data_IF_425203498113
#
_entry.id   IF_425203498113
#
_cell.length_a   1.000
_cell.length_b   1.000
_cell.length_c   1.000
_cell.angle_alpha   90.00
_cell.angle_beta   90.00
_cell.angle_gamma   90.00
#
_symmetry.space_group_name_H-M   'P 1'
#
loop_
_entity.id
_entity.type
_entity.pdbx_description
1 polymer ?
#
# COMPACT_ATOMS: atom_id res chain seq x y z
N UNK A 1 -26.15 -8.32 -2.81
CA UNK A 1 -25.12 -9.70 -2.75
C UNK A 1 -23.50 -8.91 -2.20
N UNK A 2 -22.50 -10.13 -1.94
CA UNK A 2 -21.27 -9.78 -1.31
C UNK A 2 -20.50 -9.85 -2.72
N UNK A 3 -19.42 -9.37 -3.10
CA UNK A 3 -18.76 -9.82 -3.98
C UNK A 3 -18.17 -10.85 -3.61
N UNK A 4 -17.71 -11.77 -4.30
CA UNK A 4 -16.53 -13.09 -4.25
C UNK A 4 -15.21 -12.48 -4.69
N UNK A 5 -14.29 -12.75 -3.47
CA UNK A 5 -12.86 -11.87 -3.76
C UNK A 5 -12.24 -12.57 -3.35
N UNK A 6 -11.69 -13.75 -4.29
CA UNK A 6 -9.97 -14.46 -4.31
C UNK A 6 -8.77 -13.58 -4.00
N UNK A 7 -7.86 -14.32 -3.39
CA UNK A 7 -6.64 -13.39 -3.03
C UNK A 7 -5.73 -14.89 -3.44
N UNK A 8 -4.80 -14.33 -4.35
CA UNK A 8 -3.29 -15.27 -4.32
C UNK A 8 -2.21 -14.63 -3.89
N UNK A 9 -1.73 -15.05 -2.83
CA UNK A 9 -0.21 -14.82 -1.89
C UNK A 9 -1.16 -14.20 -0.59
N UNK A 10 -0.77 -14.82 0.38
CA UNK A 10 -1.16 -14.57 1.56
C UNK A 10 -0.20 -14.23 2.61
N UNK A 11 0.66 -13.37 2.29
CA UNK A 11 1.79 -12.34 2.53
C UNK A 11 1.43 -11.56 3.27
N UNK A 12 2.35 -10.38 3.81
CA UNK A 12 1.87 -8.94 4.59
C UNK A 12 0.64 -8.50 3.89
N UNK A 13 0.86 -8.02 2.62
CA UNK A 13 -0.30 -7.27 2.04
C UNK A 13 -1.46 -8.15 1.90
N UNK A 14 -1.19 -9.29 1.04
CA UNK A 14 -2.28 -10.24 1.00
C UNK A 14 -3.35 -10.44 2.45
N UNK A 15 -2.60 -10.21 3.02
CA UNK A 15 -3.35 -10.12 4.99
C UNK A 15 -4.25 -8.84 4.89
N UNK A 16 -2.98 -8.21 4.62
CA UNK A 16 -3.15 -6.30 4.83
C UNK A 16 -4.58 -6.05 4.32
N UNK A 17 -5.36 -6.79 3.02
CA UNK A 17 -6.00 -6.71 1.46
C UNK A 17 -7.61 -8.04 2.55
N UNK A 18 -7.12 -8.87 3.08
CA UNK A 18 -8.13 -9.80 3.58
C UNK A 18 -8.73 -9.18 4.89
N UNK A 19 -8.17 -8.57 5.91
CA UNK A 19 -8.59 -7.89 6.69
C UNK A 19 -9.28 -6.28 6.12
N UNK A 20 -8.74 -5.64 5.27
CA UNK A 20 -9.86 -4.51 4.89
C UNK A 20 -11.41 -4.97 4.08
N UNK A 21 -10.59 -5.84 3.18
CA UNK A 21 -11.85 -6.50 2.91
C UNK A 21 -13.12 -6.94 3.87
N UNK A 22 -12.58 -7.98 5.05
CA UNK A 22 -13.35 -8.28 5.61
C UNK A 22 -13.88 -7.30 7.06
N UNK A 23 -13.70 -6.15 7.02
CA UNK A 23 -13.84 -4.87 7.93
C UNK A 23 -14.91 -4.33 6.99
N UNK A 24 -15.17 -4.07 5.53
CA UNK A 24 -16.01 -3.64 4.83
C UNK A 24 -17.24 -4.03 5.01
N UNK A 25 -17.40 -5.33 5.33
CA UNK A 25 -18.45 -6.17 5.40
C UNK A 25 -18.68 -6.99 3.77
N UNK A 26 -18.54 -5.95 2.71
CA UNK A 26 -18.95 -6.57 1.42
C UNK A 26 -18.60 -7.55 0.54
N UNK A 27 -17.98 -8.29 1.25
CA UNK A 27 -17.25 -9.52 0.43
C UNK A 27 -17.19 -10.85 0.91
N UNK A 28 -16.95 -11.91 -0.01
CA UNK A 28 -16.56 -13.18 0.63
C UNK A 28 -15.48 -13.45 0.44
N UNK A 29 -14.60 -13.99 0.74
CA UNK A 29 -13.11 -14.12 0.84
C UNK A 29 -12.31 -15.13 0.62
N UNK A 30 -11.70 -15.74 -0.31
CA UNK A 30 -11.00 -17.32 -0.55
C UNK A 30 -9.41 -16.82 -0.50
N UNK A 31 -8.44 -17.25 0.64
CA UNK A 31 -7.55 -16.60 0.04
C UNK A 31 -6.59 -18.41 -0.21
N UNK A 32 -6.05 -18.03 -1.13
CA UNK A 32 -5.05 -19.49 -2.01
C UNK A 32 -3.34 -18.99 -1.16
N UNK A 33 -3.38 -20.36 -0.17
CA UNK A 33 -2.32 -20.60 0.73
C UNK A 33 -1.31 -21.53 -0.20
N UNK A 34 -0.12 -22.13 0.27
CA UNK A 34 0.78 -22.82 0.18
C UNK A 34 0.17 -24.85 0.04
N UNK A 35 -0.44 -24.83 0.78
CA UNK A 35 -1.73 -25.79 1.66
C UNK A 35 -2.97 -26.16 0.29
N UNK A 36 -3.35 -24.68 -0.13
CA UNK A 36 -4.36 -24.63 -1.50
C UNK A 36 -4.47 -26.10 -2.30
N UNK A 37 -5.60 -26.59 -2.23
CA UNK A 37 -5.20 -27.73 -3.78
C UNK A 37 -5.52 -26.92 -4.87
N UNK A 38 -5.33 -27.51 -6.23
CA UNK A 38 -5.52 -26.46 -6.98
C UNK A 38 -6.80 -26.38 -7.68
N UNK A 39 -7.35 -27.95 -7.99
CA UNK A 39 -8.43 -27.73 -7.77
C UNK A 39 -9.77 -27.33 -7.21
N UNK A 40 -8.96 -26.81 -5.92
CA UNK A 40 -10.08 -26.04 -4.90
C UNK A 40 -9.97 -24.39 -5.34
N UNK A 41 -8.89 -24.16 -5.60
CA UNK A 41 -8.22 -22.77 -5.91
C UNK A 41 -8.97 -22.41 -7.38
N UNK A 42 -8.90 -23.36 -8.08
CA UNK A 42 -9.58 -23.29 -9.36
C UNK A 42 -11.02 -23.03 -9.35
N UNK A 43 -11.73 -23.68 -8.53
CA UNK A 43 -13.07 -23.87 -8.38
C UNK A 43 -13.35 -22.70 -7.34
N UNK A 44 -12.84 -21.53 -7.17
CA UNK A 44 -12.78 -20.48 -6.47
C UNK A 44 -12.82 -18.82 -7.27
N UNK A 45 -11.38 -19.26 -8.44
CA UNK A 45 -11.36 -18.34 -8.71
C UNK A 45 -12.29 -18.38 -10.06
N UNK A 46 -12.73 -19.47 -10.65
CA UNK A 46 -13.92 -19.59 -11.48
C UNK A 46 -15.44 -18.19 -11.22
N UNK A 47 -15.88 -18.69 -9.74
CA UNK A 47 -16.55 -17.80 -9.57
C UNK A 47 -16.63 -16.72 -8.68
N UNK A 48 -15.29 -16.38 -8.95
CA UNK A 48 -14.67 -14.95 -8.35
C UNK A 48 -15.32 -13.44 -9.47
N UNK A 49 -15.86 -12.32 -8.70
CA UNK A 49 -16.36 -11.24 -9.08
C UNK A 49 -15.10 -10.46 -9.24
N UNK A 50 -13.75 -10.98 -8.41
CA UNK A 50 -12.70 -10.43 -8.29
C UNK A 50 -11.09 -10.83 -8.05
N UNK A 51 -9.92 -11.23 -8.62
CA UNK A 51 -9.01 -11.99 -8.14
C UNK A 51 -8.03 -11.05 -7.84
N UNK A 52 -7.72 -11.19 -6.50
CA UNK A 52 -6.40 -10.04 -6.25
C UNK A 52 -5.19 -10.82 -6.11
N UNK A 53 -3.96 -10.50 -6.41
CA UNK A 53 -2.50 -11.26 -7.21
C UNK A 53 -2.12 -9.97 -6.05
N UNK A 54 -1.52 -10.89 -4.91
CA UNK A 54 -0.70 -10.61 -3.99
C UNK A 54 0.73 -10.87 -3.35
N UNK A 55 1.36 -11.42 -4.52
CA UNK A 55 3.07 -11.97 -4.48
C UNK A 55 3.74 -10.84 -4.69
N UNK A 56 4.77 -11.50 -4.26
CA UNK A 56 6.32 -10.19 -4.87
C UNK A 56 6.35 -10.18 -5.82
N UNK A 57 6.82 -9.11 -6.82
CA UNK A 57 6.52 -9.39 -8.28
C UNK A 57 7.93 -10.06 -8.83
N UNK A 58 8.72 -10.72 -8.32
CA UNK A 58 9.47 -12.01 -8.89
C UNK A 58 8.77 -13.13 -8.80
N UNK A 59 7.76 -13.18 -8.49
CA UNK A 59 6.86 -14.22 -8.71
C UNK A 59 5.44 -14.16 -9.06
N UNK A 60 5.90 -12.80 -9.84
CA UNK A 60 4.35 -12.32 -10.68
C UNK A 60 3.98 -13.55 -11.69
N UNK A 61 4.87 -13.84 -12.84
CA UNK A 61 4.76 -14.90 -13.75
C UNK A 61 4.02 -16.24 -12.86
N UNK A 62 4.64 -16.84 -12.22
CA UNK A 62 4.58 -18.30 -11.81
C UNK A 62 3.20 -18.30 -11.38
N UNK A 63 2.72 -16.89 -10.16
CA UNK A 63 1.16 -17.00 -9.53
C UNK A 63 -0.08 -16.56 -10.71
N UNK A 64 0.60 -15.98 -11.97
CA UNK A 64 -0.62 -15.96 -12.84
C UNK A 64 -0.69 -16.92 -13.29
N UNK A 65 0.50 -17.73 -14.23
CA UNK A 65 0.01 -19.17 -14.53
C UNK A 65 -0.68 -19.94 -14.05
N UNK A 66 -0.56 -19.63 -12.59
CA UNK A 66 -1.19 -20.64 -11.69
C UNK A 66 -2.65 -20.70 -11.87
N UNK A 67 -3.19 -19.34 -12.46
CA UNK A 67 -4.68 -18.54 -12.39
C UNK A 67 -5.46 -18.49 -13.99
N UNK A 68 -4.62 -18.42 -14.85
CA UNK A 68 -5.20 -17.03 -16.14
C UNK A 68 -6.48 -18.56 -17.09
N UNK A 69 -6.06 -19.76 -16.58
CA UNK A 69 -7.47 -20.58 -17.43
C UNK A 69 -8.13 -20.81 -16.57
N UNK A 70 -8.32 -20.47 -15.35
CA UNK A 70 -9.24 -20.57 -14.28
C UNK A 70 -10.35 -18.76 -14.83
N UNK A 71 -9.46 -17.98 -14.76
CA UNK A 71 -10.68 -16.57 -15.12
C UNK A 71 -11.73 -16.17 -16.03
N UNK A 72 -12.55 -16.39 -15.55
CA UNK A 72 -14.18 -15.73 -16.49
C UNK A 72 -13.50 -14.24 -16.63
N UNK A 73 -14.24 -14.27 -17.95
CA UNK A 73 -14.53 -13.13 -18.40
C UNK A 73 -15.13 -12.03 -18.17
N UNK A 74 -15.76 -11.85 -16.95
CA UNK A 74 -16.21 -11.29 -15.87
C UNK A 74 -15.35 -10.84 -14.91
N UNK A 75 -14.31 -11.89 -14.54
CA UNK A 75 -13.68 -11.59 -13.82
C UNK A 75 -12.76 -10.51 -13.41
N UNK A 76 -12.96 -9.55 -12.59
CA UNK A 76 -12.11 -8.61 -12.30
C UNK A 76 -10.61 -8.99 -11.72
N UNK A 77 -9.32 -8.78 -12.93
CA UNK A 77 -8.08 -8.74 -12.08
C UNK A 77 -7.45 -7.99 -11.38
N UNK A 78 -7.45 -8.12 -10.15
CA UNK A 78 -6.23 -6.74 -9.54
C UNK A 78 -5.22 -7.24 -8.94
N UNK A 79 -4.27 -6.52 -9.31
CA UNK A 79 -2.73 -6.44 -9.06
C UNK A 79 -2.46 -5.78 -8.25
N UNK A 80 -2.10 -5.79 -7.10
CA UNK A 80 -1.26 -5.29 -5.95
C UNK A 80 0.63 -5.08 -6.01
N UNK A 81 1.29 -5.81 -7.05
CA UNK A 81 2.29 -5.83 -7.05
C UNK A 81 3.05 -4.77 -7.46
N UNK A 82 4.07 -4.48 -6.71
CA UNK A 82 5.22 -2.97 -6.72
C UNK A 82 5.76 -4.09 -8.40
N UNK A 83 5.80 -2.40 -9.38
CA UNK A 83 6.01 -2.72 -10.82
C UNK A 83 5.89 -4.24 -11.80
N UNK A 84 4.93 -4.15 -11.64
CA UNK A 84 4.14 -4.67 -12.27
C UNK A 84 3.23 -4.36 -13.23
N UNK A 85 3.68 -3.89 -14.42
CA UNK A 85 2.63 -2.88 -15.72
C UNK A 85 1.32 -3.55 -16.08
N UNK A 86 0.36 -3.16 -16.32
CA UNK A 86 -1.09 -3.64 -16.82
C UNK A 86 -0.57 -4.13 -18.16
N UNK A 87 0.27 -3.43 -19.10
CA UNK A 87 0.80 -4.30 -20.15
C UNK A 87 1.55 -5.83 -20.05
N UNK A 88 2.20 -5.76 -18.85
CA UNK A 88 2.95 -7.07 -18.55
C UNK A 88 1.94 -8.49 -17.78
N UNK A 89 1.24 -7.72 -17.07
CA UNK A 89 -0.23 -8.37 -16.46
C UNK A 89 -1.14 -8.65 -17.45
N UNK A 90 -1.67 -8.00 -18.57
CA UNK A 90 -2.55 -8.87 -19.69
C UNK A 90 -1.48 -9.72 -20.83
N UNK A 91 0.10 -9.47 -20.43
CA UNK A 91 0.59 -10.23 -21.55
C UNK A 91 0.88 -11.65 -20.35
N UNK A 92 1.12 -11.56 -19.56
CA UNK A 92 0.81 -12.83 -18.69
C UNK A 92 -0.02 -14.11 -18.47
N UNK A 93 -1.66 -12.53 -18.36
CA UNK A 93 -2.50 -13.58 -18.19
C UNK A 93 -3.81 -13.92 -19.11
N UNK A 94 -2.83 -13.48 -20.48
CA UNK A 94 -4.01 -13.36 -21.62
C UNK A 94 -5.91 -12.60 -21.45
N UNK A 95 -5.78 -11.82 -19.70
CA UNK A 95 -6.74 -11.32 -19.80
C UNK A 95 -7.18 -9.95 -19.89
N UNK A 96 -8.17 -9.46 -20.10
CA UNK A 96 -8.43 -7.87 -19.96
C UNK A 96 -9.19 -6.97 -19.25
N UNK A 97 -9.83 -7.78 -18.09
CA UNK A 97 -10.54 -6.22 -17.15
C UNK A 97 -9.41 -6.55 -16.33
N UNK A 98 -8.01 -5.72 -16.28
CA UNK A 98 -7.37 -5.63 -15.02
C UNK A 98 -7.21 -4.25 -14.65
N UNK A 99 -6.75 -4.38 -13.25
CA UNK A 99 -6.75 -3.27 -12.15
C UNK A 99 -5.66 -3.64 -11.77
N UNK A 100 -4.32 -2.44 -12.12
CA UNK A 100 -3.33 -2.11 -11.14
C UNK A 100 -3.71 -0.85 -10.05
N UNK A 101 -3.43 -1.32 -9.11
CA UNK A 101 -3.75 -0.54 -7.62
C UNK A 101 -2.18 -0.88 -7.10
N UNK A 102 -2.07 0.02 -6.08
CA UNK A 102 -0.84 0.31 -5.11
C UNK A 102 -1.59 0.55 -4.16
N UNK A 103 -1.82 -0.20 -3.06
CA UNK A 103 -2.12 -0.23 -1.33
C UNK A 103 -0.67 0.06 -0.69
N UNK A 104 -1.17 0.68 0.70
CA UNK A 104 -0.38 0.61 1.27
C UNK A 104 -0.39 -0.10 2.77
N UNK A 105 0.73 -0.04 3.75
CA UNK A 105 0.18 -1.00 5.29
C UNK A 105 -1.19 -0.45 5.80
N UNK A 106 -1.34 1.00 5.82
CA UNK A 106 -2.45 1.11 6.07
C UNK A 106 -3.72 0.33 6.42
N UNK A 107 -4.25 -0.08 5.09
CA UNK A 107 -5.33 -1.12 5.02
C UNK A 107 -5.23 -2.15 5.82
N UNK A 108 -4.15 -2.60 6.98
CA UNK A 108 -4.54 -3.15 8.14
C UNK A 108 -5.61 -3.02 8.92
N UNK A 109 -5.09 -1.91 9.11
CA UNK A 109 -5.88 -1.03 10.50
C UNK A 109 -7.01 -0.06 9.57
N UNK A 110 -7.51 0.47 8.74
CA UNK A 110 -8.32 1.14 8.56
C UNK A 110 -7.71 2.50 7.53
N UNK A 111 -6.99 2.67 8.04
CA UNK A 111 -5.57 4.29 7.57
C UNK A 111 -5.08 3.64 6.10
N UNK A 112 -5.52 3.03 5.31
CA UNK A 112 -5.03 2.86 4.06
C UNK A 112 -5.62 4.25 3.22
N UNK A 113 -4.66 3.90 1.84
CA UNK A 113 -4.94 4.52 0.70
C UNK A 113 -4.28 3.98 -0.04
N UNK A 114 -4.39 3.85 -1.23
CA UNK A 114 -4.61 2.92 -2.85
C UNK A 114 -4.74 4.06 -3.80
N UNK A 115 -3.43 3.93 -5.21
CA UNK A 115 -3.51 4.39 -6.62
C UNK A 115 -4.12 3.33 -6.94
N UNK A 116 -4.95 3.57 -8.12
CA UNK A 116 -5.11 2.84 -8.96
C UNK A 116 -5.77 3.13 -10.11
N UNK A 117 -5.39 2.22 -11.73
CA UNK A 117 -5.83 2.34 -12.50
C UNK A 117 -5.97 0.94 -13.32
N UNK A 118 -7.37 0.96 -14.39
CA UNK A 118 -7.53 0.36 -14.78
C UNK A 118 -7.70 0.12 -16.69
N UNK A 119 -8.04 -0.81 -17.20
CA UNK A 119 -7.29 -1.73 -18.25
C UNK A 119 -9.17 -2.47 -18.74
N UNK A 120 -9.22 -2.33 -19.98
CA UNK A 120 -10.20 -3.21 -20.68
C UNK A 120 -11.49 -3.10 -19.86
N UNK A 121 -12.11 -2.08 -18.97
CA UNK A 121 -13.08 -2.08 -18.16
C UNK A 121 -13.65 -0.77 -19.02
N UNK A 122 -15.24 -0.89 -18.97
CA UNK A 122 -16.18 -0.04 -19.77
C UNK A 122 -16.39 0.47 -18.41
N UNK A 123 -17.41 1.72 -19.04
CA UNK A 123 -17.79 3.00 -18.08
C UNK A 123 -18.63 2.24 -16.76
N UNK A 124 -19.22 1.72 -16.85
CA UNK A 124 -20.37 0.84 -15.67
C UNK A 124 -19.30 -0.34 -14.91
N UNK A 125 -18.78 -0.94 -15.33
CA UNK A 125 -17.57 -1.80 -14.74
C UNK A 125 -16.64 -0.58 -13.99
N UNK A 126 -16.20 -0.35 -14.53
CA UNK A 126 -14.97 0.85 -13.34
C UNK A 126 -15.64 1.89 -12.31
N UNK A 127 -17.03 1.75 -12.74
CA UNK A 127 -17.67 2.72 -11.65
C UNK A 127 -18.25 1.43 -10.45
N UNK A 128 -18.48 0.38 -10.66
CA UNK A 128 -18.38 -0.71 -9.88
C UNK A 128 -16.91 -1.41 -9.28
N UNK A 129 -15.85 -1.37 -9.93
CA UNK A 129 -14.54 -1.09 -9.38
C UNK A 129 -14.53 0.12 -7.74
N UNK A 130 -14.48 1.37 -8.62
CA UNK A 130 -14.73 2.19 -7.56
C UNK A 130 -15.20 2.13 -5.93
N UNK A 131 -16.51 1.55 -6.65
CA UNK A 131 -17.39 1.29 -5.47
C UNK A 131 -17.05 0.09 -4.46
N UNK A 132 -16.69 -0.92 -4.77
CA UNK A 132 -15.33 -1.81 -4.37
C UNK A 132 -14.55 -1.27 -4.01
N UNK A 133 -13.55 -0.47 -4.26
CA UNK A 133 -12.34 -0.04 -3.96
C UNK A 133 -12.63 0.93 -2.51
N UNK A 134 -13.63 1.80 -3.01
CA UNK A 134 -13.96 2.75 -1.42
C UNK A 134 -14.43 2.37 -0.72
N UNK A 135 -14.84 0.58 -0.75
CA UNK A 135 -15.51 0.20 0.63
C UNK A 135 -14.15 -0.49 1.33
N UNK A 136 -13.07 -0.75 0.77
CA UNK A 136 -11.73 -1.26 0.90
C UNK A 136 -11.00 -0.27 1.97
N UNK A 137 -10.50 0.98 1.25
CA UNK A 137 -9.63 2.23 1.37
C UNK A 137 -9.92 3.45 0.90
N UNK A 138 -8.95 4.38 1.53
CA UNK A 138 -9.03 5.79 0.21
C UNK A 138 -8.00 5.23 -0.80
N UNK A 139 -9.03 6.19 -1.87
CA UNK A 139 -8.21 6.06 -3.06
C UNK A 139 -8.86 7.10 -3.99
N UNK A 140 -7.90 7.04 -5.23
CA UNK A 140 -8.22 7.54 -6.50
C UNK A 140 -7.47 6.63 -7.57
N UNK A 141 -8.60 6.95 -8.90
CA UNK A 141 -7.66 6.64 -10.33
C UNK A 141 -6.91 7.67 -10.49
N UNK A 142 -6.26 6.86 -11.58
CA UNK A 142 -5.37 7.81 -12.27
C UNK A 142 -5.11 7.37 -13.79
N UNK A 143 -5.12 8.62 -14.44
CA UNK A 143 -4.82 8.83 -16.13
C UNK A 143 -3.83 7.98 -16.81
N UNK A 144 -2.49 8.09 -15.66
CA UNK A 144 -1.26 7.87 -16.23
C UNK A 144 -0.83 6.55 -15.27
N UNK A 145 -0.20 5.59 -16.16
CA UNK A 145 0.03 4.13 -14.92
C UNK A 145 1.09 4.60 -14.10
N UNK A 146 2.76 5.28 -14.85
CA UNK A 146 3.55 5.76 -14.22
C UNK A 146 2.85 6.49 -12.33
N UNK A 147 1.73 7.01 -12.28
CA UNK A 147 1.64 7.68 -10.97
C UNK A 147 1.12 6.69 -10.13
N UNK A 148 1.25 5.49 -10.25
CA UNK A 148 0.93 4.60 -9.36
C UNK A 148 2.51 4.02 -8.88
N UNK A 149 3.71 3.63 -9.86
CA UNK A 149 5.14 4.31 -9.57
C UNK A 149 5.60 4.93 -8.68
N UNK A 150 5.11 6.73 -8.79
CA UNK A 150 5.52 7.38 -7.53
C UNK A 150 4.19 7.38 -6.65
N UNK A 151 3.12 6.89 -6.80
CA UNK A 151 2.47 6.45 -5.59
C UNK A 151 3.16 5.58 -4.42
N UNK A 152 3.80 4.31 -4.96
CA UNK A 152 4.65 3.03 -4.57
C UNK A 152 5.63 3.85 -3.57
N UNK A 153 6.75 5.17 -3.85
CA UNK A 153 7.78 5.64 -3.62
C UNK A 153 6.95 6.64 -2.58
N UNK A 154 5.94 7.01 -2.88
CA UNK A 154 5.46 8.15 -1.34
C UNK A 154 4.29 7.51 -0.30
N UNK A 155 3.39 6.44 -0.49
CA UNK A 155 2.70 5.66 0.17
C UNK A 155 2.96 4.41 0.58
N UNK A 156 3.34 3.86 -0.96
CA UNK A 156 3.75 2.30 -0.36
C UNK A 156 4.53 2.08 0.45
N UNK A 157 5.77 2.73 -0.01
CA UNK A 157 7.20 2.51 1.00
C UNK A 157 7.11 3.51 2.23
N UNK A 158 6.24 4.30 1.85
CA UNK A 158 6.42 5.38 2.99
C UNK A 158 5.99 5.21 4.81
N UNK A 159 5.31 4.15 5.04
CA UNK A 159 5.23 3.41 6.40
C UNK A 159 6.76 3.07 6.80
N UNK A 160 7.29 2.82 5.82
CA UNK A 160 8.99 2.31 6.44
C UNK A 160 9.72 3.59 6.66
N UNK A 161 9.48 4.77 6.14
CA UNK A 161 10.33 5.93 5.86
C UNK A 161 9.67 6.36 7.66
N UNK A 162 8.47 6.30 8.00
CA UNK A 162 7.96 6.70 9.40
C UNK A 162 8.43 5.27 10.54
N UNK A 163 8.83 4.31 9.86
CA UNK A 163 8.88 3.44 11.40
C UNK A 163 10.83 3.62 11.49
N UNK A 164 11.58 3.76 10.57
CA UNK A 164 12.32 4.13 10.81
C UNK A 164 12.80 5.80 11.61
N UNK A 165 12.23 6.70 11.38
CA UNK A 165 11.68 7.66 12.18
C UNK A 165 11.59 7.55 13.74
N UNK A 166 10.74 6.59 13.58
CA UNK A 166 10.29 5.89 15.18
C UNK A 166 11.10 5.20 16.02
N UNK A 167 12.08 4.28 15.05
CA UNK A 167 12.91 3.20 15.73
C UNK A 167 14.14 3.82 16.15
N UNK A 168 14.71 5.10 15.62
CA UNK A 168 15.59 6.32 15.76
C UNK A 168 15.24 6.95 16.77
N UNK A 169 14.13 7.72 16.82
CA UNK A 169 13.87 7.95 17.86
C UNK A 169 13.82 7.12 19.20
N UNK A 170 13.32 5.96 19.22
CA UNK A 170 13.69 5.13 20.40
C UNK A 170 14.77 4.86 20.75
N UNK A 171 16.19 4.99 20.13
CA UNK A 171 17.27 4.83 20.13
C UNK A 171 17.69 5.80 20.64
N UNK A 172 17.68 6.92 20.43
CA UNK A 172 17.91 8.41 20.77
C UNK A 172 17.57 8.46 22.26
N UNK A 173 16.15 8.15 22.69
CA UNK A 173 15.64 8.41 24.02
C UNK A 173 16.17 7.30 24.85
N UNK A 174 16.49 5.91 24.86
CA UNK A 174 17.62 5.73 25.56
C UNK A 174 18.66 6.11 25.72
N UNK A 175 19.22 6.76 25.00
CA UNK A 175 20.74 7.55 25.18
C UNK A 175 20.36 8.50 25.89
N UNK A 176 19.25 8.96 25.95
CA UNK A 176 18.86 10.28 27.06
C UNK A 176 18.48 9.06 28.68
N UNK A 177 18.63 8.31 28.43
CA UNK A 177 18.24 7.22 30.11
C UNK A 177 16.75 6.68 30.26
N UNK A 178 16.12 6.75 29.30
CA UNK A 178 15.09 6.44 29.69
C UNK A 178 15.11 4.54 29.43
N UNK A 179 14.16 3.34 29.98
CA UNK A 179 14.16 2.27 29.88
C UNK A 179 13.48 2.16 28.15
N UNK A 180 13.86 0.70 28.13
CA UNK A 180 12.82 0.31 26.98
C UNK A 180 11.16 0.67 26.80
N UNK A 181 10.65 0.51 27.99
CA UNK A 181 9.15 0.82 28.20
C UNK A 181 8.93 2.22 27.95
N UNK A 182 9.36 3.16 28.73
CA UNK A 182 9.20 4.59 28.39
C UNK A 182 9.41 5.03 27.38
N UNK A 183 10.97 4.53 26.63
CA UNK A 183 10.89 5.06 25.36
C UNK A 183 10.05 4.77 24.21
N UNK A 184 9.46 3.27 24.14
CA UNK A 184 8.32 2.68 23.52
C UNK A 184 7.37 3.51 23.36
N UNK A 185 6.72 4.29 24.62
CA UNK A 185 5.68 5.08 25.53
C UNK A 185 5.43 6.46 24.93
N UNK A 186 6.48 7.22 25.36
CA UNK A 186 7.18 8.47 25.04
C UNK A 186 6.90 8.77 23.24
N UNK A 187 7.56 7.29 22.60
CA UNK A 187 7.59 7.53 20.96
C UNK A 187 6.34 7.68 20.35
N UNK A 188 5.92 6.22 20.95
CA UNK A 188 4.94 5.77 20.48
C UNK A 188 3.70 6.73 20.34
N UNK A 189 3.35 7.26 21.46
CA UNK A 189 2.40 8.61 21.83
C UNK A 189 2.53 10.30 20.94
N UNK A 190 3.93 9.97 20.74
CA UNK A 190 4.23 11.34 20.17
C UNK A 190 4.05 11.35 18.79
N UNK A 191 4.29 9.92 17.87
CA UNK A 191 3.95 9.77 16.84
C UNK A 191 2.46 9.31 16.31
N UNK A 192 1.64 9.06 17.76
CA UNK A 192 0.41 8.91 17.44
C UNK A 192 -0.38 10.09 17.01
N UNK A 193 -0.03 11.06 18.56
CA UNK A 193 -0.35 12.54 18.44
C UNK A 193 0.01 13.12 16.71
N UNK A 194 1.17 12.55 16.90
CA UNK A 194 1.36 13.43 15.36
C UNK A 194 1.03 13.19 14.43
N UNK A 195 0.74 12.38 14.06
CA UNK A 195 -0.41 11.43 12.99
C UNK A 195 -1.82 12.18 13.06
N UNK A 196 -2.54 11.70 14.21
CA UNK A 196 -3.96 12.79 14.65
C UNK A 196 -3.95 14.10 13.88
N UNK A 197 -3.28 15.20 14.50
CA UNK A 197 -3.21 16.36 14.73
C UNK A 197 -2.52 16.87 13.14
N UNK A 198 -1.84 16.01 12.43
CA UNK A 198 -1.57 16.09 10.73
C UNK A 198 -2.54 16.09 9.74
N UNK A 199 -3.31 15.37 9.93
CA UNK A 199 -3.93 14.23 8.98
C UNK A 199 -4.95 15.59 8.02
N UNK A 200 -5.35 16.33 9.28
CA UNK A 200 -6.32 17.90 8.25
C UNK A 200 -5.31 19.08 8.25
N UNK A 201 -4.09 18.87 8.95
CA UNK A 201 -2.94 20.35 8.77
C UNK A 201 -2.14 21.12 7.89
N UNK A 202 -1.99 21.76 8.10
CA UNK A 202 -0.94 22.55 6.97
C UNK A 202 0.39 21.85 8.08
N UNK A 203 1.39 21.40 7.70
CA UNK A 203 3.05 20.79 8.64
C UNK A 203 3.49 21.84 8.67
N UNK A 204 3.86 22.59 7.94
CA UNK A 204 4.73 23.88 7.58
C UNK A 204 4.12 24.80 9.14
N UNK A 205 2.98 25.34 9.42
CA UNK A 205 2.19 25.32 10.46
C UNK A 205 2.58 24.69 11.95
N UNK A 206 2.29 23.71 11.73
CA UNK A 206 2.33 22.53 12.85
C UNK A 206 3.50 22.25 13.30
N UNK A 207 4.94 22.60 12.46
CA UNK A 207 6.01 22.87 13.00
C UNK A 207 6.11 23.71 14.04
N UNK A 208 5.66 25.16 12.99
CA UNK A 208 5.84 26.49 13.64
C UNK A 208 5.32 26.57 15.49
N UNK A 209 4.40 25.71 15.08
CA UNK A 209 3.49 26.07 16.46
C UNK A 209 4.14 25.06 17.65
N UNK A 210 5.18 24.21 17.48
CA UNK A 210 5.96 23.22 18.28
C UNK A 210 7.48 24.13 18.62
N UNK A 211 7.60 24.29 17.60
CA UNK A 211 9.55 25.47 17.33
C UNK A 211 8.63 26.67 17.90
N UNK A 212 8.59 26.93 19.25
CA UNK A 212 9.39 28.25 19.81
C UNK A 212 10.40 28.64 19.75
N UNK A 213 10.71 29.89 19.71
CA UNK A 213 11.77 30.50 19.43
C UNK A 213 13.34 29.91 20.95
N UNK A 214 14.07 29.56 20.28
CA UNK A 214 14.92 29.75 21.11
C UNK A 214 14.92 28.35 21.67
N UNK A 215 13.78 27.47 21.49
CA UNK A 215 13.67 26.30 22.37
C UNK A 215 14.40 25.23 21.57
N UNK A 216 14.40 23.50 21.89
CA UNK A 216 14.55 22.61 21.97
C UNK A 216 14.09 22.18 20.47
N UNK A 217 12.57 22.51 20.41
CA UNK A 217 12.37 21.51 18.61
C UNK A 217 13.00 22.58 17.93
N UNK A 218 13.75 24.02 17.86
CA UNK A 218 14.03 24.71 16.61
C UNK A 218 15.56 24.18 17.12
N UNK A 219 16.21 24.00 17.70
CA UNK A 219 17.40 23.51 18.58
C UNK A 219 17.68 22.24 17.49
N UNK A 220 16.92 21.19 17.52
CA UNK A 220 16.87 20.27 16.82
C UNK A 220 16.71 20.30 15.22
N UNK A 221 15.49 21.07 14.67
CA UNK A 221 15.32 21.36 13.49
C UNK A 221 16.29 22.12 12.67
N UNK A 222 17.24 23.05 13.52
CA UNK A 222 18.10 22.86 12.79
C UNK A 222 19.50 22.42 12.43
N UNK A 223 19.88 21.54 13.58
CA UNK A 223 20.09 20.07 13.19
C UNK A 223 20.24 19.41 11.99
N UNK A 224 18.71 19.25 11.71
CA UNK A 224 17.98 18.43 11.04
C UNK A 224 18.10 18.96 9.13
N UNK A 225 18.18 20.54 9.40
CA UNK A 225 18.32 21.25 8.23
C UNK A 225 20.66 21.41 7.68
N UNK A 226 20.84 21.65 9.10
CA UNK A 226 22.31 21.40 8.51
C UNK A 226 22.92 20.12 8.24
N UNK A 227 22.47 18.84 8.69
CA UNK A 227 22.86 17.74 8.65
C UNK A 227 21.82 17.04 7.06
N UNK A 228 21.17 18.54 6.14
CA UNK A 228 20.75 18.16 5.03
C UNK A 228 19.26 17.09 5.01
N UNK A 229 18.42 16.82 6.02
CA UNK A 229 17.34 15.96 6.40
C UNK A 229 16.70 16.09 5.05
N UNK A 230 16.03 17.42 4.81
CA UNK A 230 15.19 17.17 3.75
C UNK A 230 15.80 16.98 2.13
N UNK A 231 16.99 17.49 2.21
CA UNK A 231 17.67 17.04 0.75
C UNK A 231 17.80 15.02 0.50
N UNK A 232 18.17 14.73 1.91
CA UNK A 232 18.39 13.11 2.00
C UNK A 232 16.79 12.80 2.03
N UNK A 233 15.77 13.19 2.32
CA UNK A 233 14.33 12.26 2.06
C UNK A 233 13.98 12.45 0.79
N UNK A 234 13.87 14.03 0.11
CA UNK A 234 13.86 13.97 -1.35
C UNK A 234 14.48 12.90 -2.24
N UNK A 235 16.05 13.02 -1.52
CA UNK A 235 16.35 11.72 -2.43
C UNK A 235 16.21 10.49 -2.49
N UNK A 236 15.78 9.78 -1.39
CA UNK A 236 15.18 8.76 -0.68
C UNK A 236 13.89 8.41 -2.05
N UNK A 237 13.33 9.21 -1.84
CA UNK A 237 11.77 9.47 -2.39
C UNK A 237 11.81 8.97 -4.37
N UNK A 238 12.79 10.11 -4.28
CA UNK A 238 12.88 10.11 -5.49
C UNK A 238 13.60 8.73 -6.29
N UNK A 239 14.55 7.99 -5.43
CA UNK A 239 15.39 6.54 -6.08
C UNK A 239 14.16 5.77 -5.82
N UNK A 240 13.06 5.47 -4.90
CA UNK A 240 12.47 4.31 -4.82
C UNK A 240 11.29 4.81 -5.76
N UNK A 241 11.15 6.11 -6.56
CA UNK A 241 10.20 5.91 -7.59
C UNK A 241 11.24 5.75 -8.65
N UNK A 242 12.64 5.84 -9.52
CA UNK A 242 13.14 4.90 -10.34
C UNK A 242 13.66 3.26 -10.09
N UNK A 243 13.37 3.20 -8.64
CA UNK A 243 13.54 1.55 -8.73
C UNK A 243 12.05 1.18 -8.80
N UNK A 244 11.15 1.64 -8.15
CA UNK A 244 9.66 1.05 -8.95
C UNK A 244 9.33 1.06 -10.59
N UNK A 245 10.26 2.03 -11.25
CA UNK A 245 9.88 2.32 -12.93
C UNK A 245 11.17 0.96 -13.25
N UNK A 246 11.91 0.66 -12.66
CA UNK A 246 12.55 -0.14 -12.62
C UNK A 246 12.07 -1.72 -13.07
N UNK A 247 11.64 -1.63 -11.51
CA UNK A 247 10.60 -3.22 -12.01
C UNK A 247 9.46 -3.13 -13.05
N UNK A 248 9.02 -1.81 -13.18
CA UNK A 248 7.67 -1.52 -14.16
C UNK A 248 8.28 -1.79 -15.62
N UNK A 249 9.65 -1.59 -15.93
CA UNK A 249 10.39 -2.36 -17.56
C UNK A 249 10.56 -3.74 -17.69
#
# INVERSE_FOLDING_TARGET
MKNKVVIIGYGTMGKAMARALKRSGGASIFAVGRNTSENRAAAEIRKSDFTIIAVKPQSAKEAIERVKNHLDKNTVLVSIMAGVSLKKIAIMSGHKKIIRMMPNLGLSVGEGIAVWKSAGLNRAESARVGKFINKITDNFEVKNEDAINRATAVSGSGPAYFFLLADSMLAAAKSLGFSAEESRRLVGKTFKAAAALGEHGNYSELIKKVASKGGTTEAALRTFKQKGFEKMVSSAVRYAYQRAKQLSR
#
